data_IF_884714325011
#
_entry.id   IF_884714325011
#
_cell.length_a   1.000
_cell.length_b   1.000
_cell.length_c   1.000
_cell.angle_alpha   90.00
_cell.angle_beta   90.00
_cell.angle_gamma   90.00
#
_symmetry.space_group_name_H-M   'P 1'
#
loop_
_entity.id
_entity.type
_entity.pdbx_description
1 polymer ?
#
# COMPACT_ATOMS: atom_id res chain seq x y z
N UNK A 1 -36.32 3.34 -42.93
CA UNK A 1 -36.60 4.18 -42.42
C UNK A 1 -36.78 2.60 -41.44
N UNK A 2 -35.58 2.52 -40.31
CA UNK A 2 -35.59 1.55 -39.04
C UNK A 2 -34.76 1.99 -38.34
N UNK A 3 -34.92 3.34 -37.55
CA UNK A 3 -34.02 3.74 -36.58
C UNK A 3 -33.53 2.96 -35.24
N UNK A 4 -32.91 1.82 -35.44
CA UNK A 4 -32.18 1.62 -33.70
C UNK A 4 -32.03 2.82 -32.63
N UNK A 5 -32.92 3.05 -31.35
CA UNK A 5 -32.61 3.78 -30.65
C UNK A 5 -30.73 3.38 -30.03
N UNK A 6 -30.31 4.52 -29.40
CA UNK A 6 -28.70 4.61 -29.46
C UNK A 6 -28.70 3.86 -27.99
N UNK A 7 -27.34 3.17 -27.66
CA UNK A 7 -27.16 2.73 -26.11
C UNK A 7 -26.96 3.76 -25.64
N UNK A 8 -27.74 3.50 -24.02
CA UNK A 8 -27.93 4.55 -22.74
C UNK A 8 -26.54 3.71 -22.44
N UNK A 9 -25.74 5.76 -22.13
CA UNK A 9 -24.83 5.73 -21.28
C UNK A 9 -25.24 6.02 -20.19
N UNK A 10 -24.91 5.26 -19.21
CA UNK A 10 -24.58 5.44 -17.92
C UNK A 10 -24.31 5.87 -17.05
N UNK A 11 -24.29 7.98 -17.06
CA UNK A 11 -23.69 8.91 -16.34
C UNK A 11 -25.09 9.58 -15.28
N UNK A 12 -24.91 9.27 -13.76
CA UNK A 12 -25.40 9.59 -12.86
C UNK A 12 -24.38 10.86 -12.80
N UNK A 13 -25.05 12.09 -13.47
CA UNK A 13 -24.73 13.33 -12.81
C UNK A 13 -26.01 14.16 -11.78
N UNK A 14 -26.00 13.32 -10.47
CA UNK A 14 -26.52 14.41 -9.50
C UNK A 14 -25.65 15.29 -8.67
N UNK A 15 -25.45 16.35 -8.90
CA UNK A 15 -25.16 17.46 -7.91
C UNK A 15 -25.27 17.69 -6.67
N UNK A 16 -24.49 17.66 -5.81
CA UNK A 16 -25.12 17.46 -4.51
C UNK A 16 -24.32 18.40 -3.35
N UNK A 17 -25.48 19.70 -3.35
CA UNK A 17 -25.05 20.86 -2.41
C UNK A 17 -24.84 20.05 -0.75
N UNK A 18 -23.15 20.44 -0.30
CA UNK A 18 -22.50 19.97 0.98
C UNK A 18 -23.12 20.75 1.93
N UNK A 19 -24.17 20.30 2.77
CA UNK A 19 -24.46 20.64 4.23
C UNK A 19 -22.97 20.86 5.02
N UNK A 20 -22.61 22.24 5.47
CA UNK A 20 -21.63 21.65 7.04
C UNK A 20 -21.81 21.91 7.70
N UNK A 21 -21.94 20.90 8.81
CA UNK A 21 -21.65 20.79 10.19
C UNK A 21 -21.29 19.86 11.10
N UNK A 22 -20.61 20.19 12.22
CA UNK A 22 -20.54 18.91 13.21
C UNK A 22 -19.37 18.51 13.26
N UNK A 23 -18.24 18.90 14.54
CA UNK A 23 -18.20 17.85 15.43
C UNK A 23 -16.91 19.53 16.52
N UNK A 24 -17.47 19.35 17.64
CA UNK A 24 -16.63 19.84 18.84
C UNK A 24 -16.60 19.44 19.77
N UNK A 25 -15.60 18.89 20.34
CA UNK A 25 -15.47 18.94 22.04
C UNK A 25 -15.18 17.36 22.32
N UNK A 26 -13.44 17.14 23.20
CA UNK A 26 -13.52 16.67 23.67
C UNK A 26 -11.73 17.00 24.09
N UNK A 27 -11.72 17.14 25.63
CA UNK A 27 -10.89 17.97 26.33
C UNK A 27 -9.69 16.43 27.13
N UNK A 28 -8.63 17.04 27.54
CA UNK A 28 -7.30 16.08 27.34
C UNK A 28 -7.78 15.46 28.34
N UNK A 29 -6.96 14.07 29.70
CA UNK A 29 -6.88 13.20 30.15
C UNK A 29 -5.79 13.47 30.63
N UNK A 30 -5.03 14.10 32.51
CA UNK A 30 -3.89 13.68 32.87
C UNK A 30 -3.61 12.64 32.84
N UNK A 31 -2.24 12.10 33.21
CA UNK A 31 -2.16 10.44 33.66
C UNK A 31 -1.89 10.81 35.62
N UNK A 32 -1.90 9.66 35.94
CA UNK A 32 -1.96 9.57 37.45
C UNK A 32 -0.36 8.81 37.15
N UNK A 33 0.60 8.83 37.78
CA UNK A 33 2.13 8.19 37.75
C UNK A 33 1.85 7.48 39.78
N UNK A 34 2.12 6.43 39.39
CA UNK A 34 2.53 5.92 40.82
C UNK A 34 3.88 5.09 40.92
N UNK A 35 4.80 5.70 41.69
CA UNK A 35 5.89 4.94 41.64
C UNK A 35 6.10 4.20 43.01
N UNK A 36 6.48 2.95 42.43
CA UNK A 36 6.89 1.95 43.54
C UNK A 36 8.46 1.87 43.36
N UNK A 37 9.27 2.61 44.58
CA UNK A 37 11.09 2.33 44.84
C UNK A 37 11.09 0.46 45.14
N UNK A 38 11.46 -0.03 44.20
CA UNK A 38 12.16 -0.89 44.19
C UNK A 38 13.68 -0.68 44.99
N UNK A 39 14.78 -2.07 45.66
CA UNK A 39 15.57 -1.55 45.86
C UNK A 39 16.46 -1.70 44.65
N UNK A 40 17.63 -1.01 44.93
CA UNK A 40 19.04 -0.72 44.02
C UNK A 40 19.82 -2.09 43.20
N UNK A 41 19.49 -2.62 42.18
CA UNK A 41 20.42 -4.04 41.36
C UNK A 41 21.25 -2.98 41.43
N UNK A 42 22.97 -3.47 41.83
CA UNK A 42 23.88 -3.15 41.20
C UNK A 42 23.85 -3.49 39.21
N UNK A 43 23.89 -1.94 38.31
CA UNK A 43 24.01 -2.15 37.28
C UNK A 43 25.38 -2.52 36.89
N UNK A 44 25.58 -3.67 36.29
CA UNK A 44 26.94 -3.90 35.47
C UNK A 44 26.59 -3.06 34.45
N UNK A 45 27.66 -2.37 34.28
CA UNK A 45 28.15 -1.24 32.99
C UNK A 45 27.91 -2.20 31.57
N UNK A 46 27.23 -1.93 31.07
CA UNK A 46 26.74 -3.11 29.70
C UNK A 46 28.17 -2.65 28.56
N UNK A 47 28.82 -4.01 28.53
CA UNK A 47 29.78 -3.92 27.88
C UNK A 47 29.56 -3.55 26.43
N UNK A 48 30.50 -2.85 26.15
CA UNK A 48 29.93 -1.40 24.61
C UNK A 48 30.55 -2.79 23.64
N UNK A 49 29.57 -3.39 23.27
CA UNK A 49 29.51 -4.24 22.08
C UNK A 49 30.28 -2.81 20.60
N UNK A 50 30.90 -3.30 19.99
CA UNK A 50 30.95 -2.64 18.73
C UNK A 50 30.20 -3.07 17.50
N UNK A 51 29.70 -1.85 17.30
CA UNK A 51 28.71 -2.46 16.08
C UNK A 51 29.47 -3.42 14.95
N UNK A 52 28.71 -3.97 14.70
CA UNK A 52 29.21 -4.89 13.77
C UNK A 52 29.39 -4.06 12.49
N UNK A 53 30.31 -4.15 11.33
CA UNK A 53 30.43 -3.43 9.99
C UNK A 53 29.69 -3.43 9.41
N UNK A 54 28.49 -2.51 9.13
CA UNK A 54 27.06 -2.41 8.19
C UNK A 54 27.61 -3.18 6.42
N UNK A 55 27.06 -4.56 6.45
CA UNK A 55 27.72 -4.68 5.13
C UNK A 55 26.76 -4.18 4.41
N UNK A 56 28.05 -3.53 3.44
CA UNK A 56 27.20 -2.43 2.25
C UNK A 56 26.43 -3.47 0.89
N UNK A 57 25.38 -3.63 0.96
CA UNK A 57 24.68 -4.41 0.36
C UNK A 57 25.43 -3.81 -1.28
N UNK A 58 25.23 -4.57 -2.15
CA UNK A 58 25.36 -3.65 -3.59
C UNK A 58 24.51 -3.34 -4.25
N UNK A 59 24.50 -2.17 -4.92
CA UNK A 59 23.19 -1.97 -5.70
C UNK A 59 22.43 -2.96 -6.62
N UNK A 60 22.96 -4.05 -7.14
CA UNK A 60 22.53 -5.27 -7.61
C UNK A 60 21.70 -6.46 -6.54
N UNK A 61 22.52 -6.03 -5.41
CA UNK A 61 21.24 -6.52 -3.68
C UNK A 61 19.91 -5.95 -3.88
N UNK A 62 19.47 -4.53 -4.16
CA UNK A 62 18.96 -3.87 -3.85
C UNK A 62 17.78 -3.96 -4.66
N UNK A 63 18.13 -3.67 -6.33
CA UNK A 63 17.14 -4.47 -7.30
C UNK A 63 16.60 -5.70 -7.05
N UNK A 64 17.48 -6.44 -6.37
CA UNK A 64 16.98 -8.10 -6.54
C UNK A 64 16.03 -8.22 -5.45
N UNK A 65 16.21 -7.83 -4.67
CA UNK A 65 15.35 -7.32 -3.58
C UNK A 65 13.91 -6.82 -4.09
N UNK A 66 13.99 -5.67 -4.63
CA UNK A 66 13.09 -4.64 -5.19
C UNK A 66 12.34 -5.99 -5.92
N UNK A 67 12.56 -6.59 -7.08
CA UNK A 67 11.61 -7.46 -7.50
C UNK A 67 11.41 -8.66 -6.92
N UNK A 68 11.85 -9.11 -5.79
CA UNK A 68 11.51 -10.01 -4.88
C UNK A 68 10.43 -9.48 -4.29
N UNK A 69 10.48 -8.14 -3.61
CA UNK A 69 9.26 -7.52 -3.43
C UNK A 69 8.13 -7.26 -3.88
N UNK A 70 8.81 -7.09 -5.58
CA UNK A 70 7.16 -6.38 -6.64
C UNK A 70 6.45 -7.71 -6.23
N UNK A 71 7.46 -9.11 -7.06
CA UNK A 71 6.45 -10.38 -7.04
C UNK A 71 5.53 -11.25 -6.08
N UNK A 72 6.48 -10.63 -4.76
CA UNK A 72 5.90 -11.47 -3.68
C UNK A 72 4.66 -10.40 -2.72
N UNK A 73 5.29 -8.99 -3.03
CA UNK A 73 4.20 -8.17 -2.51
C UNK A 73 3.05 -7.35 -3.55
N UNK A 74 3.56 -7.04 -4.14
CA UNK A 74 3.19 -5.70 -4.66
C UNK A 74 1.93 -5.94 -5.66
N UNK A 75 2.40 -7.16 -6.59
CA UNK A 75 1.52 -7.55 -7.90
C UNK A 75 0.35 -8.33 -6.55
N UNK A 76 0.48 -8.84 -5.94
CA UNK A 76 -0.72 -9.93 -5.28
C UNK A 76 -1.64 -8.90 -4.50
N UNK A 77 -0.89 -7.82 -4.29
CA UNK A 77 -1.51 -6.38 -3.81
C UNK A 77 -2.39 -6.03 -4.72
N UNK A 78 -2.13 -5.24 -5.54
CA UNK A 78 -2.80 -4.65 -6.71
C UNK A 78 -3.88 -5.77 -7.33
N UNK A 79 -3.29 -7.23 -7.69
CA UNK A 79 -4.28 -8.41 -8.36
C UNK A 79 -5.76 -8.30 -7.01
N UNK A 80 -4.98 -8.30 -5.91
CA UNK A 80 -6.14 -9.20 -4.37
C UNK A 80 -7.20 -7.70 -4.41
N UNK A 81 -6.81 -6.40 -4.53
CA UNK A 81 -7.42 -5.21 -5.09
C UNK A 81 -8.70 -5.40 -5.95
N UNK A 82 -8.00 -5.57 -7.23
CA UNK A 82 -8.71 -5.87 -8.17
C UNK A 82 -9.86 -6.82 -8.30
N UNK A 83 -9.19 -7.60 -7.67
CA UNK A 83 -10.42 -8.96 -7.55
C UNK A 83 -11.50 -8.63 -6.90
N UNK A 84 -11.10 -7.93 -5.79
CA UNK A 84 -11.91 -7.64 -4.45
C UNK A 84 -13.00 -6.43 -4.86
N UNK A 85 -12.28 -5.81 -5.92
CA UNK A 85 -13.89 -4.15 -6.69
C UNK A 85 -14.73 -5.52 -7.00
N UNK A 86 -14.50 -5.72 -7.71
CA UNK A 86 -15.37 -7.07 -9.14
C UNK A 86 -16.26 -7.97 -8.05
N UNK A 87 -15.90 -8.23 -6.66
CA UNK A 87 -16.55 -8.62 -5.70
C UNK A 87 -17.46 -7.95 -4.91
N UNK A 88 -16.90 -7.09 -4.62
CA UNK A 88 -17.87 -5.77 -4.16
C UNK A 88 -18.96 -4.90 -5.09
N UNK A 89 -18.67 -4.62 -6.55
CA UNK A 89 -19.86 -4.47 -7.37
C UNK A 89 -20.63 -5.83 -7.51
N UNK A 90 -20.30 -7.21 -7.85
CA UNK A 90 -21.05 -8.03 -8.02
C UNK A 90 -21.72 -8.03 -5.99
N UNK A 91 -21.58 -7.65 -5.37
CA UNK A 91 -22.49 -6.97 -4.03
C UNK A 91 -23.43 -6.30 -4.09
N UNK A 92 -23.01 -5.45 -5.24
CA UNK A 92 -24.18 -3.71 -5.25
C UNK A 92 -23.83 -2.68 -4.49
N UNK A 93 -22.58 -2.86 -4.05
CA UNK A 93 -21.92 -1.17 -3.69
C UNK A 93 -21.04 -0.83 -4.88
N UNK A 94 -21.46 0.06 -5.04
CA UNK A 94 -20.87 1.10 -5.65
C UNK A 94 -19.23 1.40 -5.07
N UNK A 95 -18.13 2.08 -6.05
CA UNK A 95 -17.41 2.81 -5.96
C UNK A 95 -17.31 3.66 -4.70
N UNK A 96 -18.32 4.35 -4.44
CA UNK A 96 -18.33 5.71 -3.62
C UNK A 96 -18.84 4.89 -1.93
N UNK A 97 -19.12 3.52 -1.84
CA UNK A 97 -19.76 3.12 -0.90
C UNK A 97 -18.48 2.65 0.31
N UNK A 98 -18.76 2.74 1.65
CA UNK A 98 -17.82 2.17 2.90
C UNK A 98 -17.76 1.22 2.46
N UNK A 99 -18.44 0.31 2.24
CA UNK A 99 -18.16 -1.67 1.94
C UNK A 99 -17.50 -1.86 0.99
N UNK A 100 -17.41 -0.93 -0.23
CA UNK A 100 -16.39 -1.08 -1.52
C UNK A 100 -14.97 -1.18 -0.98
N UNK A 101 -14.86 0.28 -0.20
CA UNK A 101 -13.33 0.40 0.50
C UNK A 101 -12.95 -0.38 1.07
N UNK A 102 -13.37 -0.99 2.53
CA UNK A 102 -13.39 -1.78 2.99
C UNK A 102 -13.01 -3.47 2.68
N UNK A 103 -14.04 -3.96 1.41
CA UNK A 103 -13.50 -4.92 0.89
C UNK A 103 -12.57 -5.18 -0.31
N UNK A 104 -12.06 -3.61 -0.65
CA UNK A 104 -11.31 -3.82 -1.73
C UNK A 104 -10.12 -3.80 -0.86
N UNK A 105 -9.56 -2.79 0.18
CA UNK A 105 -8.72 -2.76 1.37
C UNK A 105 -8.50 -4.34 1.82
N UNK A 106 -9.11 -5.05 2.01
CA UNK A 106 -9.15 -6.45 2.45
C UNK A 106 -8.63 -7.33 1.40
N UNK A 107 -8.85 -7.10 -0.11
CA UNK A 107 -8.37 -7.71 -1.11
C UNK A 107 -6.95 -7.06 -1.06
N UNK A 108 -6.22 -5.96 -0.94
CA UNK A 108 -4.87 -5.55 -0.31
C UNK A 108 -4.20 -6.40 0.24
N UNK A 109 -4.67 -6.70 1.54
CA UNK A 109 -4.62 -7.45 2.92
C UNK A 109 -4.23 -8.56 2.33
N UNK A 110 -5.05 -9.61 1.85
CA UNK A 110 -5.33 -11.03 1.14
C UNK A 110 -3.86 -10.84 0.36
N UNK A 111 -3.84 -10.21 -0.46
CA UNK A 111 -3.19 -10.08 -1.88
C UNK A 111 -1.53 -10.39 -1.19
N UNK A 112 -1.26 -9.05 -0.19
CA UNK A 112 0.07 -9.21 0.43
C UNK A 112 0.49 -10.45 1.55
N UNK A 113 -0.79 -10.90 2.25
CA UNK A 113 -0.07 -11.67 3.08
C UNK A 113 -0.26 -13.73 2.37
N UNK A 114 -0.79 -13.67 1.33
CA UNK A 114 -1.05 -14.84 0.59
C UNK A 114 0.53 -14.79 0.07
N UNK A 115 0.78 -13.39 -0.51
CA UNK A 115 1.62 -13.02 -2.15
C UNK A 115 3.05 -13.39 -1.02
N UNK A 116 3.27 -12.72 0.13
CA UNK A 116 4.55 -12.84 1.06
C UNK A 116 4.55 -14.02 1.38
N UNK A 117 3.99 -14.66 2.00
CA UNK A 117 3.62 -16.23 2.75
C UNK A 117 4.41 -16.84 1.73
N UNK A 118 3.55 -17.19 0.82
CA UNK A 118 3.56 -17.97 -0.93
C UNK A 118 5.17 -18.07 -1.45
N UNK A 119 5.31 -16.88 -1.51
CA UNK A 119 6.42 -16.94 -1.77
C UNK A 119 7.70 -17.49 -1.25
N UNK A 120 7.88 -17.48 0.09
CA UNK A 120 8.67 -17.62 1.04
C UNK A 120 9.00 -18.80 1.49
N UNK A 121 7.54 -19.58 1.42
CA UNK A 121 7.46 -20.96 1.20
C UNK A 121 7.93 -21.93 0.42
N UNK A 122 7.72 -21.32 -0.97
CA UNK A 122 7.95 -21.90 -2.42
C UNK A 122 9.54 -21.69 -2.02
N UNK A 123 10.10 -20.59 -2.12
CA UNK A 123 11.41 -20.30 -1.69
C UNK A 123 12.36 -21.38 -0.80
N UNK A 124 11.46 -21.52 -0.16
CA UNK A 124 12.09 -22.46 1.50
C UNK A 124 12.17 -23.89 0.83
N UNK A 125 11.11 -24.44 0.08
CA UNK A 125 11.06 -25.63 -0.18
C UNK A 125 12.17 -26.07 -1.20
N UNK A 126 12.29 -24.87 -1.78
CA UNK A 126 13.19 -25.11 -3.52
C UNK A 126 14.91 -24.97 -3.21
N UNK A 127 14.82 -23.25 -2.44
CA UNK A 127 16.05 -23.09 -2.75
C UNK A 127 16.53 -22.91 -1.27
N UNK A 128 16.09 -22.71 -0.54
CA UNK A 128 16.63 -21.90 0.89
C UNK A 128 16.28 -22.15 2.28
N UNK A 129 16.75 -23.76 2.49
CA UNK A 129 15.91 -24.04 3.94
C UNK A 129 15.50 -23.91 5.01
N UNK A 130 16.84 -22.53 5.47
CA UNK A 130 16.76 -22.01 6.57
C UNK A 130 15.92 -20.60 7.23
N UNK A 131 14.99 -20.21 6.10
CA UNK A 131 14.08 -19.52 5.99
C UNK A 131 12.77 -19.55 6.91
N UNK A 132 12.36 -18.94 8.09
CA UNK A 132 11.76 -19.00 9.14
C UNK A 132 10.28 -18.59 8.48
N UNK A 133 9.45 -19.42 8.42
CA UNK A 133 7.59 -19.44 8.04
C UNK A 133 7.09 -18.30 9.18
N UNK A 134 7.52 -18.70 9.87
CA UNK A 134 6.91 -18.27 11.45
C UNK A 134 6.91 -16.70 11.14
N UNK A 135 8.77 -16.07 11.43
CA UNK A 135 8.55 -14.92 11.29
C UNK A 135 8.17 -14.25 9.95
N UNK A 136 8.62 -14.81 8.81
CA UNK A 136 7.85 -14.76 7.51
C UNK A 136 6.45 -14.04 7.75
N UNK A 137 5.85 -14.95 7.91
CA UNK A 137 4.13 -14.93 8.59
C UNK A 137 4.06 -13.69 9.16
N UNK A 138 4.44 -13.28 10.18
CA UNK A 138 4.18 -11.94 10.89
C UNK A 138 4.69 -10.86 10.10
N UNK A 139 6.05 -11.22 9.80
CA UNK A 139 5.90 -9.79 8.66
C UNK A 139 5.29 -9.51 7.71
N UNK A 140 4.55 -10.44 6.88
CA UNK A 140 3.50 -10.33 6.02
C UNK A 140 2.20 -10.02 6.59
N UNK A 141 1.72 -10.41 7.79
CA UNK A 141 1.12 -9.72 8.89
C UNK A 141 0.64 -8.35 8.82
N UNK A 142 1.57 -8.25 9.31
CA UNK A 142 2.19 -6.19 9.47
C UNK A 142 2.25 -5.85 8.52
N UNK A 143 3.02 -6.19 7.64
CA UNK A 143 2.79 -5.03 6.10
C UNK A 143 1.02 -5.19 5.55
N UNK A 144 0.41 -6.63 5.44
CA UNK A 144 -0.47 -6.95 4.86
C UNK A 144 -1.50 -5.67 5.81
N UNK A 145 -1.48 -5.56 6.94
CA UNK A 145 -2.19 -4.80 7.73
C UNK A 145 -2.05 -3.45 7.31
N UNK A 146 -1.08 -2.71 6.91
CA UNK A 146 -0.31 -1.44 6.09
C UNK A 146 -1.50 -1.31 4.64
N UNK A 147 -1.21 -2.20 3.94
CA UNK A 147 -1.66 -2.40 2.87
C UNK A 147 -3.22 -2.47 2.82
N UNK A 148 -4.21 -2.97 3.73
CA UNK A 148 -5.39 -2.65 3.98
C UNK A 148 -5.64 -1.39 3.93
N UNK A 149 -4.72 -0.47 4.72
CA UNK A 149 -5.51 0.84 5.47
C UNK A 149 -4.72 1.88 4.01
N UNK A 150 -3.77 1.49 3.41
CA UNK A 150 -3.26 1.91 1.75
C UNK A 150 -4.61 1.57 0.80
N UNK A 151 -4.97 -0.03 0.59
CA UNK A 151 -6.40 -0.04 -0.46
C UNK A 151 -7.20 0.35 0.16
N UNK A 152 -7.39 0.49 1.14
CA UNK A 152 -9.31 1.09 1.51
C UNK A 152 -9.21 2.55 1.39
N UNK A 153 -8.16 3.18 1.26
CA UNK A 153 -7.95 4.85 1.22
C UNK A 153 -7.90 5.40 -0.20
N UNK A 154 -7.58 4.09 -1.02
CA UNK A 154 -7.37 4.45 -2.45
C UNK A 154 -8.89 5.05 -3.12
N UNK A 155 -9.69 4.36 -3.48
CA UNK A 155 -10.78 4.91 -3.80
C UNK A 155 -11.03 6.11 -3.16
N UNK A 156 -11.68 6.29 -1.69
CA UNK A 156 -12.03 7.89 -1.51
C UNK A 156 -10.74 8.69 -1.98
N UNK A 157 -9.83 8.75 -2.26
CA UNK A 157 -8.94 9.61 -2.29
C UNK A 157 -8.81 9.80 -3.87
N UNK A 158 -9.06 8.73 -5.05
CA UNK A 158 -8.76 9.05 -6.57
C UNK A 158 -10.63 9.74 -6.37
N UNK A 159 -11.79 9.24 -5.92
CA UNK A 159 -13.16 9.93 -5.66
C UNK A 159 -12.60 11.75 -4.89
N UNK A 160 -11.80 11.37 -4.36
CA UNK A 160 -12.29 13.24 -3.71
C UNK A 160 -11.33 13.96 -4.80
N UNK A 161 -10.52 13.56 -5.83
CA UNK A 161 -9.59 14.17 -6.87
C UNK A 161 -10.46 14.27 -8.05
N UNK A 162 -11.05 13.32 -8.57
CA UNK A 162 -12.07 13.36 -9.66
C UNK A 162 -13.10 14.30 -9.40
N UNK A 163 -13.59 13.87 -8.08
CA UNK A 163 -14.96 14.84 -7.57
C UNK A 163 -14.53 16.53 -7.76
N UNK A 164 -13.32 16.66 -8.37
CA UNK A 164 -13.14 18.64 -8.03
C UNK A 164 -12.62 18.60 -9.66
N UNK A 165 -12.98 17.51 -10.56
CA UNK A 165 -12.26 17.49 -12.03
C UNK A 165 -11.21 17.50 -12.21
N UNK A 166 -9.47 17.35 -10.84
CA UNK A 166 -8.49 17.63 -11.50
C UNK A 166 -8.15 16.45 -12.49
N UNK A 167 -7.18 16.75 -13.50
CA UNK A 167 -6.38 16.25 -14.05
C UNK A 167 -5.32 14.71 -13.75
N UNK A 168 -5.31 13.86 -14.82
CA UNK A 168 -4.89 12.51 -14.24
C UNK A 168 -3.81 12.79 -13.25
N UNK A 169 -2.53 14.02 -13.60
CA UNK A 169 -1.31 14.05 -12.92
C UNK A 169 -1.74 14.53 -11.43
N UNK A 170 -2.38 14.77 -11.11
CA UNK A 170 -3.06 15.28 -10.17
C UNK A 170 -3.77 13.94 -8.91
N UNK A 171 -4.53 13.65 -9.89
CA UNK A 171 -5.14 12.46 -9.00
C UNK A 171 -4.03 11.29 -9.19
N UNK A 172 -2.93 11.02 -9.67
CA UNK A 172 -2.05 10.37 -9.21
C UNK A 172 -1.36 10.61 -8.63
N UNK A 173 -0.78 11.94 -8.09
CA UNK A 173 0.12 12.28 -7.09
C UNK A 173 -0.47 12.60 -5.63
N UNK A 174 -2.04 12.52 -6.16
CA UNK A 174 -3.13 12.07 -5.26
C UNK A 174 -3.04 11.14 -4.46
N UNK A 175 -3.01 9.75 -4.97
CA UNK A 175 -3.38 8.77 -4.40
C UNK A 175 -1.55 8.43 -4.24
N UNK A 176 -0.71 8.78 -4.92
CA UNK A 176 0.69 8.87 -4.19
C UNK A 176 0.92 9.00 -3.21
N UNK A 177 0.89 10.19 -2.89
CA UNK A 177 1.01 11.12 -1.10
C UNK A 177 -0.23 10.43 -0.14
N UNK A 178 -1.63 10.50 -0.43
CA UNK A 178 -2.35 9.84 0.36
C UNK A 178 -2.22 8.40 0.71
N UNK A 179 -2.06 7.38 -0.02
CA UNK A 179 -2.00 6.27 0.20
C UNK A 179 -0.49 5.56 0.50
N UNK A 180 0.28 6.41 0.37
CA UNK A 180 1.72 6.45 0.90
C UNK A 180 1.46 6.84 2.32
N UNK A 181 0.62 7.88 2.67
CA UNK A 181 0.17 7.94 4.25
C UNK A 181 -0.28 7.08 4.95
N UNK A 182 -1.60 6.22 4.40
CA UNK A 182 -2.23 5.60 5.05
C UNK A 182 -1.71 4.43 5.53
N UNK A 183 -0.59 3.85 4.31
CA UNK A 183 0.15 2.55 4.26
C UNK A 183 0.52 3.00 5.67
N UNK A 184 1.78 4.24 5.42
CA UNK A 184 2.66 4.82 6.95
C UNK A 184 1.81 4.45 8.14
N UNK A 185 0.74 5.26 8.34
CA UNK A 185 -0.19 5.34 9.47
C UNK A 185 -0.08 3.90 9.50
N UNK A 186 -0.52 2.65 8.92
CA UNK A 186 -0.99 1.28 8.91
C UNK A 186 0.36 0.88 9.57
N UNK A 187 1.62 0.53 9.12
CA UNK A 187 3.08 0.45 9.84
C UNK A 187 3.07 0.72 11.25
N UNK A 188 2.59 1.95 11.25
CA UNK A 188 2.93 1.98 12.85
C UNK A 188 1.88 2.08 13.73
N UNK A 189 0.36 1.79 13.43
CA UNK A 189 -0.63 1.13 14.02
C UNK A 189 -0.16 -0.16 14.53
N UNK A 190 0.40 -0.70 13.26
CA UNK A 190 1.23 -2.73 13.41
C UNK A 190 2.00 -2.64 14.38
N UNK A 191 2.86 -1.30 13.94
CA UNK A 191 4.22 -1.60 15.63
C UNK A 191 3.42 -1.37 17.09
N UNK A 192 2.43 -0.53 16.98
CA UNK A 192 1.73 -0.11 18.55
C UNK A 192 1.05 -1.06 18.73
N UNK A 193 0.59 -2.47 18.08
CA UNK A 193 -0.43 -3.29 18.50
C UNK A 193 -0.09 -4.86 18.37
N UNK A 194 1.09 -4.83 17.21
CA UNK A 194 1.56 -5.90 17.88
C UNK A 194 3.02 -6.53 18.15
N UNK A 195 3.06 -7.60 19.54
CA UNK A 195 3.69 -7.52 20.21
C UNK A 195 5.10 -8.36 20.16
N UNK A 196 5.19 -8.95 18.11
CA UNK A 196 6.38 -9.51 18.02
C UNK A 196 6.95 -8.42 17.35
N UNK A 197 6.62 -6.79 17.59
CA UNK A 197 7.11 -5.62 16.33
C UNK A 197 8.32 -5.34 17.24
N UNK A 198 9.28 -4.92 16.83
CA UNK A 198 10.55 -4.08 17.48
C UNK A 198 9.63 -2.57 17.64
N UNK A 199 9.58 -2.31 18.88
CA UNK A 199 9.65 -0.55 19.42
C UNK A 199 9.34 0.22 18.45
N UNK A 200 8.71 1.45 18.31
CA UNK A 200 8.98 2.30 17.31
C UNK A 200 10.43 3.14 18.02
N UNK A 201 11.26 3.33 16.87
CA UNK A 201 12.24 4.29 17.14
C UNK A 201 12.28 5.21 16.06
N UNK A 202 13.87 5.95 16.02
CA UNK A 202 14.35 7.17 14.56
C UNK A 202 13.86 5.79 13.77
N UNK A 203 15.04 4.75 13.65
CA UNK A 203 15.61 4.55 12.14
C UNK A 203 14.78 3.29 11.55
N UNK A 204 13.33 2.86 12.50
CA UNK A 204 12.59 2.13 11.62
C UNK A 204 11.26 3.66 11.36
N UNK A 205 11.09 4.75 11.76
CA UNK A 205 10.58 5.44 11.52
C UNK A 205 10.98 6.51 10.13
N UNK A 206 12.18 6.13 10.04
CA UNK A 206 12.97 6.55 8.58
C UNK A 206 12.39 5.55 7.88
N UNK A 207 12.79 4.12 7.95
CA UNK A 207 12.91 2.89 7.14
C UNK A 207 10.87 2.57 6.67
N UNK A 208 10.01 2.95 7.76
CA UNK A 208 8.56 3.15 7.36
C UNK A 208 8.14 4.26 6.29
N UNK A 209 8.98 5.59 6.98
CA UNK A 209 8.67 6.32 5.60
C UNK A 209 9.25 6.05 4.47
N UNK A 210 10.58 5.71 4.20
CA UNK A 210 10.96 5.66 2.97
C UNK A 210 10.21 4.58 2.17
N UNK A 211 9.79 3.29 2.89
CA UNK A 211 9.54 2.10 2.23
C UNK A 211 7.32 2.59 2.01
N UNK A 212 7.34 3.65 2.43
CA UNK A 212 5.69 3.97 2.00
C UNK A 212 5.78 4.73 1.04
N UNK A 213 6.82 5.61 0.75
CA UNK A 213 7.05 6.36 -0.36
C UNK A 213 7.08 5.68 -1.62
N UNK A 214 7.58 4.80 -1.56
CA UNK A 214 7.77 3.33 -2.78
C UNK A 214 6.17 2.71 -3.03
N UNK A 215 5.29 2.43 -1.56
CA UNK A 215 3.91 2.52 -2.06
C UNK A 215 3.20 3.17 -2.54
N UNK A 216 3.20 4.87 -2.21
CA UNK A 216 3.07 5.76 -2.83
C UNK A 216 2.94 5.61 -4.61
N UNK A 217 4.21 5.35 -4.83
CA UNK A 217 4.49 4.61 -6.48
C UNK A 217 3.60 4.04 -6.74
N UNK A 218 3.33 2.92 -5.68
CA UNK A 218 2.48 1.96 -6.94
C UNK A 218 1.25 2.23 -6.23
N UNK A 219 0.73 2.80 -5.98
CA UNK A 219 -0.55 3.12 -5.37
C UNK A 219 -1.19 4.31 -6.61
N UNK A 220 0.15 5.35 -7.08
CA UNK A 220 0.08 6.93 -7.71
C UNK A 220 -0.20 5.80 -9.17
N UNK A 221 0.59 4.95 -9.53
CA UNK A 221 0.81 4.36 -11.12
C UNK A 221 -0.95 3.11 -11.24
N UNK A 222 -1.08 2.78 -10.01
CA UNK A 222 -2.53 1.92 -9.87
C UNK A 222 -3.51 2.83 -11.08
N UNK A 223 -3.98 4.20 -9.95
CA UNK A 223 -4.62 5.61 -11.08
C UNK A 223 -4.40 4.78 -12.60
N UNK A 224 -3.44 4.88 -13.22
CA UNK A 224 -3.47 4.57 -14.88
C UNK A 224 -3.85 2.83 -14.73
N UNK A 225 -5.05 2.09 -14.61
CA UNK A 225 -5.82 1.45 -14.46
C UNK A 225 -7.33 2.22 -14.92
N UNK A 226 -7.61 3.04 -13.79
CA UNK A 226 -8.89 3.94 -14.11
C UNK A 226 -9.34 4.58 -15.26
N UNK A 227 -10.64 3.50 -15.52
CA UNK A 227 -11.72 3.78 -17.08
C UNK A 227 -12.23 5.84 -16.99
N UNK A 228 -11.93 6.00 -15.94
CA UNK A 228 -12.31 7.51 -15.98
C UNK A 228 -11.51 8.88 -16.77
N UNK A 229 -10.16 8.24 -17.11
CA UNK A 229 -9.35 8.84 -17.55
C UNK A 229 -8.85 8.57 -18.86
N UNK A 230 -9.58 6.81 -19.57
CA UNK A 230 -9.78 6.66 -20.87
C UNK A 230 -9.78 7.79 -22.45
N UNK A 231 -11.00 7.79 -21.78
CA UNK A 231 -11.83 9.54 -23.46
C UNK A 231 -10.85 10.55 -23.13
N UNK A 232 -9.49 10.36 -23.04
CA UNK A 232 -8.16 11.16 -23.99
C UNK A 232 -7.93 12.42 -23.43
N UNK A 233 -7.41 13.10 -22.08
CA UNK A 233 -6.36 13.76 -21.55
C UNK A 233 -5.85 13.25 -20.70
N UNK A 234 -4.56 12.68 -20.63
CA UNK A 234 -3.28 12.89 -19.55
C UNK A 234 -2.83 11.30 -18.72
N UNK A 235 -4.04 10.39 -19.06
CA UNK A 235 -3.13 9.01 -18.55
C UNK A 235 -2.08 8.49 -19.86
N UNK A 236 -1.22 8.98 -19.23
CA UNK A 236 0.27 8.23 -19.86
C UNK A 236 0.49 7.28 -20.04
N UNK A 237 -0.32 6.40 -18.23
CA UNK A 237 0.21 5.12 -17.99
C UNK A 237 -0.60 3.88 -18.86
N UNK A 238 -2.39 4.32 -19.74
CA UNK A 238 -3.07 3.85 -20.36
C UNK A 238 -2.60 2.89 -21.43
N UNK A 239 -1.27 3.00 -22.17
CA UNK A 239 -0.99 1.96 -23.38
C UNK A 239 -0.45 0.74 -22.53
N UNK A 240 0.27 0.71 -21.39
CA UNK A 240 0.99 -0.02 -20.70
C UNK A 240 0.43 -0.76 -19.44
N UNK A 241 -0.98 -0.12 -18.98
CA UNK A 241 -1.84 -0.97 -18.11
C UNK A 241 -3.24 -0.65 -17.57
N UNK A 242 -3.70 0.35 -18.61
CA UNK A 242 -5.02 0.52 -18.59
C UNK A 242 -5.35 -0.73 -19.03
N UNK A 243 -6.79 -0.75 -18.15
CA UNK A 243 -8.14 -1.37 -18.03
C UNK A 243 -8.97 -0.95 -18.90
N UNK A 244 -8.95 -1.28 -20.47
CA UNK A 244 -10.04 -1.06 -21.55
C UNK A 244 -11.39 -1.67 -21.23
N UNK A 245 -12.41 -1.82 -21.80
CA UNK A 245 -13.44 -2.40 -21.73
C UNK A 245 -13.61 -3.48 -22.08
N UNK A 246 -12.87 -3.93 -22.92
CA UNK A 246 -12.83 -5.27 -23.56
C UNK A 246 -12.05 -6.24 -23.16
N UNK A 247 -11.55 -6.02 -21.86
CA UNK A 247 -11.05 -6.62 -21.11
C UNK A 247 -11.43 -7.41 -20.28
N UNK A 248 -11.11 -9.07 -19.64
CA UNK A 248 -11.82 -9.61 -18.67
C UNK A 248 -11.47 -9.39 -17.69
N UNK A 249 -12.20 -9.58 -16.78
CA UNK A 249 -12.20 -9.70 -15.09
C UNK A 249 -10.60 -10.08 -14.61
N UNK A 250 -10.07 -11.35 -15.12
CA UNK A 250 -8.94 -11.59 -14.77
C UNK A 250 -7.91 -10.65 -15.63
N UNK A 251 -7.85 -10.35 -16.81
CA UNK A 251 -6.82 -9.15 -17.47
C UNK A 251 -6.76 -8.29 -16.59
N UNK A 252 -8.20 -7.38 -16.05
CA UNK A 252 -8.12 -6.28 -15.72
C UNK A 252 -7.39 -6.78 -13.91
N UNK A 253 -7.32 -8.15 -13.54
CA UNK A 253 -6.79 -8.10 -12.15
C UNK A 253 -4.95 -8.02 -12.70
N UNK A 254 -4.76 -8.41 -13.42
CA UNK A 254 -3.38 -8.88 -14.04
C UNK A 254 -2.54 -7.50 -14.28
N UNK A 255 -3.42 -6.21 -14.79
CA UNK A 255 -3.27 -4.96 -15.12
C UNK A 255 -2.82 -4.04 -13.92
N UNK A 256 -4.04 -4.17 -13.06
CA UNK A 256 -3.54 -3.87 -12.15
C UNK A 256 -2.66 -4.39 -10.68
N UNK A 257 -2.34 -5.69 -10.42
CA UNK A 257 -1.19 -6.14 -10.33
C UNK A 257 0.10 -5.92 -11.15
N UNK A 258 0.02 -5.43 -12.42
CA UNK A 258 1.37 -5.11 -13.40
C UNK A 258 1.50 -3.46 -12.99
N UNK A 259 0.53 -2.83 -12.66
CA UNK A 259 0.61 -1.60 -12.25
C UNK A 259 1.14 -1.28 -11.22
N UNK A 260 0.71 -1.57 -9.94
CA UNK A 260 1.49 -1.17 -8.32
C UNK A 260 2.96 -2.12 -8.68
N UNK A 261 2.74 -3.02 -9.24
CA UNK A 261 4.42 -3.98 -9.12
C UNK A 261 5.63 -2.53 -10.10
N UNK A 262 4.91 -2.29 -11.23
CA UNK A 262 5.95 -1.54 -12.06
C UNK A 262 5.86 0.23 -11.20
N UNK A 263 5.06 0.53 -10.54
CA UNK A 263 5.05 1.90 -9.60
C UNK A 263 6.34 1.91 -8.37
N UNK A 264 5.86 0.88 -7.96
CA UNK A 264 7.09 0.03 -6.65
C UNK A 264 8.09 0.00 -7.55
N UNK A 265 8.72 -0.24 -8.43
CA UNK A 265 9.62 -0.40 -8.94
C UNK A 265 10.60 0.79 -9.51
N UNK A 266 9.60 1.79 -9.99
CA UNK A 266 10.08 3.32 -10.51
C UNK A 266 10.25 3.90 -9.33
N UNK A 267 9.47 3.58 -7.97
CA UNK A 267 9.71 4.45 -6.98
C UNK A 267 10.66 4.64 -6.26
N UNK A 268 11.31 3.20 -5.88
CA UNK A 268 11.72 1.97 -4.93
C UNK A 268 13.29 2.13 -5.62
N UNK A 269 13.44 1.74 -7.52
CA UNK A 269 14.59 1.85 -8.60
C UNK A 269 15.50 3.71 -7.73
N UNK A 270 14.35 4.89 -8.10
CA UNK A 270 15.08 5.82 -7.58
C UNK A 270 15.61 6.00 -6.27
N UNK A 271 15.04 5.29 -5.46
CA UNK A 271 15.80 5.78 -4.15
C UNK A 271 16.83 4.48 -3.82
N UNK A 272 16.39 3.42 -4.69
CA UNK A 272 18.03 2.83 -4.63
C UNK A 272 19.32 3.31 -4.79
N UNK A 273 19.10 4.67 -6.47
CA UNK A 273 20.22 4.99 -6.90
C UNK A 273 20.23 6.23 -6.16
N UNK A 274 19.75 7.09 -5.37
CA UNK A 274 19.86 8.09 -4.83
C UNK A 274 19.72 7.69 -3.36
N UNK A 275 19.68 6.86 -2.64
CA UNK A 275 20.33 6.51 -0.88
C UNK A 275 21.33 6.04 -1.10
N UNK A 276 22.70 6.45 -0.23
CA UNK A 276 23.71 5.66 0.30
C UNK A 276 23.74 4.32 0.85
N UNK A 277 24.64 3.51 0.57
CA UNK A 277 24.49 2.27 1.59
C UNK A 277 24.21 1.92 2.76
N UNK A 278 23.35 1.23 3.50
CA UNK A 278 23.51 1.39 4.91
C UNK A 278 22.01 2.77 5.31
N UNK A 279 21.14 3.17 4.16
CA UNK A 279 20.21 4.31 4.37
C UNK A 279 18.93 3.98 3.73
N UNK A 280 18.96 3.08 2.84
CA UNK A 280 17.83 2.58 2.41
C UNK A 280 17.17 1.60 2.88
N UNK A 281 16.06 1.80 3.14
CA UNK A 281 15.00 1.06 3.71
C UNK A 281 15.18 -0.79 3.60
N UNK A 282 15.69 -1.18 2.34
CA UNK A 282 16.21 -2.29 1.76
C UNK A 282 17.57 -2.86 2.39
N UNK A 283 18.52 -2.11 3.23
CA UNK A 283 19.84 -2.34 3.17
C UNK A 283 19.68 -3.40 4.93
#
# INVERSE_FOLDING_TARGET
KNSQPPPTMFAARRSLTLSRNVFRGASPLQPTAYFHSSPLLKVEEPVKEEPAPVQSGSIVDRFTTTAEVTVSKLFPAGFGWQASSILADGMGYGATDVPFFLITGGGDFAGVMIGHTGYYAIKKAVYDPSINIKDTAQTGLWLATAAFCSGAAWQPIVNMWQGVDAPFNAVFAGAWAGCGFMFYAGLRAGRAVYPFMPDADYDNLVADATLSASIGGATGFFVGTDAAYMDGAGNWLRPVIGVEDADSDIVGCLKAGTSTGLGFFVAQGAQNVVYPSGKCWLD
#
